data_IF_132632953996
#
_entry.id   IF_132632953996
#
_cell.length_a   1.000
_cell.length_b   1.000
_cell.length_c   1.000
_cell.angle_alpha   90.00
_cell.angle_beta   90.00
_cell.angle_gamma   90.00
#
_symmetry.space_group_name_H-M   'P 1'
#
loop_
_entity.id
_entity.type
_entity.pdbx_description
1 polymer ?
#
# COMPACT_ATOMS: atom_id res chain seq x y z
N UNK A 1 -5.93 -11.13 11.35
CA UNK A 1 -5.38 -12.00 10.65
C UNK A 1 -5.38 -13.44 11.13
N UNK A 2 -4.26 -13.60 11.55
CA UNK A 2 -4.03 -14.82 11.99
C UNK A 2 -4.74 -15.54 13.47
N UNK A 3 -5.01 -14.83 14.11
CA UNK A 3 -5.98 -15.17 15.53
C UNK A 3 -7.20 -15.99 14.91
N UNK A 4 -8.01 -15.53 13.39
CA UNK A 4 -8.79 -16.31 13.00
C UNK A 4 -8.53 -17.86 12.40
N UNK A 5 -7.02 -17.61 12.24
CA UNK A 5 -6.72 -19.18 11.67
C UNK A 5 -5.91 -19.94 13.22
N UNK A 6 -5.82 -19.87 14.22
CA UNK A 6 -5.46 -19.71 15.71
C UNK A 6 -6.71 -20.11 16.41
N UNK A 7 -7.75 -19.67 15.88
CA UNK A 7 -9.11 -19.73 16.35
C UNK A 7 -9.49 -21.42 16.31
N UNK A 8 -9.55 -21.70 14.83
CA UNK A 8 -9.87 -23.21 14.40
C UNK A 8 -8.55 -23.86 14.52
N UNK A 9 -7.59 -23.54 14.96
CA UNK A 9 -6.23 -24.80 15.14
C UNK A 9 -5.99 -24.84 16.49
N UNK A 10 -6.59 -25.71 16.93
CA UNK A 10 -5.95 -26.24 18.61
C UNK A 10 -4.73 -26.96 18.36
N UNK A 11 -3.13 -26.44 19.46
CA UNK A 11 -2.25 -27.67 19.50
C UNK A 11 -1.73 -26.81 20.69
N UNK A 12 -1.05 -27.86 21.30
CA UNK A 12 -0.15 -27.49 22.64
C UNK A 12 1.34 -27.00 22.52
N UNK A 13 1.79 -26.96 21.18
CA UNK A 13 2.73 -26.72 20.80
C UNK A 13 3.54 -25.38 20.09
N UNK A 14 4.39 -25.03 20.32
CA UNK A 14 4.04 -23.21 19.85
C UNK A 14 4.97 -23.24 18.25
N UNK A 15 5.92 -24.81 18.44
CA UNK A 15 6.05 -24.77 17.32
C UNK A 15 5.52 -25.16 15.42
N UNK A 16 4.16 -25.81 16.40
CA UNK A 16 2.93 -26.07 15.35
C UNK A 16 2.15 -24.61 14.81
N UNK A 17 1.99 -23.79 15.59
CA UNK A 17 1.78 -22.00 15.39
C UNK A 17 2.55 -21.57 14.66
N UNK A 18 3.64 -21.40 14.93
CA UNK A 18 4.84 -21.05 13.75
C UNK A 18 4.76 -21.60 12.72
N UNK A 19 4.65 -23.30 12.35
CA UNK A 19 4.71 -23.76 10.67
C UNK A 19 3.08 -22.99 10.07
N UNK A 20 1.93 -23.32 10.87
CA UNK A 20 0.57 -22.52 10.62
C UNK A 20 1.17 -21.02 10.10
N UNK A 21 1.77 -20.43 10.78
CA UNK A 21 2.17 -19.00 10.30
C UNK A 21 2.73 -18.93 8.78
N UNK A 22 3.66 -19.50 8.87
CA UNK A 22 4.83 -19.63 7.57
C UNK A 22 4.21 -20.68 6.54
N UNK A 23 3.02 -21.79 6.72
CA UNK A 23 2.61 -21.89 5.59
C UNK A 23 1.53 -21.29 5.28
N UNK A 24 0.38 -20.56 6.14
CA UNK A 24 0.10 -19.53 5.39
C UNK A 24 0.30 -17.82 4.73
N UNK A 25 1.13 -18.02 5.29
CA UNK A 25 2.08 -16.39 4.63
C UNK A 25 2.85 -16.92 3.46
N UNK A 26 2.77 -18.38 3.08
CA UNK A 26 3.41 -19.52 1.63
C UNK A 26 2.15 -19.12 0.80
N UNK A 27 0.89 -19.74 1.19
CA UNK A 27 0.23 -19.84 0.51
C UNK A 27 -0.67 -18.50 -0.27
N UNK A 28 -0.39 -17.47 1.16
CA UNK A 28 -1.32 -15.79 0.37
C UNK A 28 -0.14 -15.87 -0.42
N UNK A 29 1.33 -15.89 -0.85
CA UNK A 29 2.74 -15.38 -1.20
C UNK A 29 2.01 -16.11 -2.84
N UNK A 30 1.80 -17.11 -2.87
CA UNK A 30 1.79 -17.55 -3.96
C UNK A 30 0.37 -17.32 -4.79
N UNK A 31 -0.61 -17.04 -4.19
CA UNK A 31 -1.86 -16.33 -4.45
C UNK A 31 -1.81 -14.83 -4.77
N UNK A 32 -0.94 -14.22 -4.68
CA UNK A 32 -0.67 -13.01 -5.07
C UNK A 32 -0.24 -12.91 -6.48
N UNK A 33 0.03 -14.22 -6.88
CA UNK A 33 0.59 -13.84 -8.15
C UNK A 33 -0.69 -13.73 -9.64
N UNK A 34 -1.43 -14.12 -8.71
CA UNK A 34 -2.87 -14.03 -9.65
C UNK A 34 -3.43 -12.27 -9.68
N UNK A 35 -3.43 -11.56 -8.53
CA UNK A 35 -3.97 -9.72 -8.63
C UNK A 35 -2.62 -9.28 -9.32
N UNK A 36 -1.03 -9.93 -8.94
CA UNK A 36 -0.15 -9.27 -10.15
C UNK A 36 -0.63 -9.44 -11.38
N UNK A 37 -0.17 -10.53 -11.88
CA UNK A 37 -1.06 -11.00 -13.49
C UNK A 37 -2.05 -10.27 -14.25
N UNK A 38 -3.26 -9.90 -13.42
CA UNK A 38 -4.36 -9.28 -13.92
C UNK A 38 -3.72 -7.62 -13.44
N UNK A 39 -3.09 -7.35 -12.84
CA UNK A 39 -2.96 -6.17 -12.89
C UNK A 39 -1.81 -5.76 -13.91
N UNK A 40 -1.05 -6.70 -14.19
CA UNK A 40 -0.08 -5.97 -15.30
C UNK A 40 -0.99 -5.97 -16.72
N UNK A 41 -1.90 -6.89 -16.44
CA UNK A 41 -3.00 -6.92 -18.43
C UNK A 41 -3.50 -5.99 -18.04
N UNK A 42 -3.92 -4.58 -17.19
CA UNK A 42 -4.24 -3.74 -17.79
C UNK A 42 -3.04 -2.97 -18.45
N UNK A 43 -1.97 -2.64 -18.10
CA UNK A 43 -0.75 -2.05 -18.53
C UNK A 43 -0.04 -2.44 -20.14
N UNK A 44 -0.10 -4.01 -20.02
CA UNK A 44 0.51 -4.97 -21.24
C UNK A 44 -0.21 -5.85 -21.81
N UNK A 45 0.54 -6.26 -23.15
CA UNK A 45 0.19 -7.81 -23.55
C UNK A 45 0.05 -8.62 -22.84
N UNK A 46 -1.10 -9.91 -22.56
CA UNK A 46 -1.40 -10.96 -21.87
C UNK A 46 0.41 -11.78 -22.22
N UNK A 47 1.22 -11.64 -22.86
CA UNK A 47 2.69 -12.70 -22.99
C UNK A 47 3.82 -11.64 -22.30
N UNK A 48 3.44 -10.15 -22.12
CA UNK A 48 4.52 -9.56 -21.00
C UNK A 48 3.38 -9.30 -19.92
N UNK A 49 2.30 -9.50 -19.82
CA UNK A 49 2.00 -9.61 -18.23
C UNK A 49 2.29 -11.06 -17.46
N UNK A 50 2.68 -11.97 -18.39
CA UNK A 50 3.12 -13.32 -17.62
C UNK A 50 4.73 -13.02 -17.43
N UNK A 51 5.38 -11.99 -18.07
CA UNK A 51 6.78 -12.31 -18.21
C UNK A 51 6.81 -11.39 -16.62
N UNK A 52 5.71 -9.86 -16.31
CA UNK A 52 5.83 -9.32 -15.18
C UNK A 52 5.31 -9.86 -13.80
N UNK A 53 4.25 -11.36 -14.01
CA UNK A 53 4.13 -11.80 -12.96
C UNK A 53 5.20 -12.66 -12.60
N UNK A 54 6.06 -13.64 -13.51
CA UNK A 54 7.16 -13.84 -13.44
C UNK A 54 8.46 -13.49 -12.80
N UNK A 55 8.79 -12.02 -12.76
CA UNK A 55 9.60 -11.16 -12.29
C UNK A 55 8.93 -10.92 -10.84
N UNK A 56 7.95 -10.79 -10.34
CA UNK A 56 7.32 -10.72 -8.84
C UNK A 56 7.50 -11.90 -8.28
N UNK A 57 7.47 -13.57 -8.50
CA UNK A 57 7.53 -14.42 -7.82
C UNK A 57 9.37 -14.68 -7.70
N UNK A 58 10.09 -14.52 -8.66
CA UNK A 58 11.29 -14.59 -8.50
C UNK A 58 12.09 -13.23 -7.71
N UNK A 59 11.25 -12.40 -7.39
CA UNK A 59 11.96 -11.22 -6.39
C UNK A 59 12.17 -12.18 -5.45
N UNK A 60 13.36 -12.44 -4.54
CA UNK A 60 14.17 -12.75 -3.60
C UNK A 60 13.16 -11.96 -2.07
N UNK A 61 13.19 -10.82 -2.01
CA UNK A 61 12.19 -10.47 -1.04
C UNK A 61 11.01 -10.37 -0.70
N UNK A 62 10.45 -11.03 -1.85
CA UNK A 62 9.00 -11.47 -1.85
C UNK A 62 9.17 -13.16 -1.17
N UNK A 63 9.90 -13.59 -1.21
CA UNK A 63 9.99 -14.92 -1.58
C UNK A 63 10.67 -14.95 -0.04
N UNK A 64 11.30 -14.14 0.45
CA UNK A 64 11.90 -14.05 2.06
C UNK A 64 11.04 -13.50 3.22
N UNK A 65 10.31 -12.66 2.56
CA UNK A 65 9.10 -12.23 3.38
C UNK A 65 8.22 -13.80 4.08
N UNK A 66 7.77 -14.10 2.63
CA UNK A 66 6.87 -15.75 2.64
C UNK A 66 7.55 -16.00 3.47
N UNK A 67 8.64 -16.63 3.53
CA UNK A 67 9.48 -17.39 4.47
C UNK A 67 9.38 -17.49 6.12
N UNK A 68 9.78 -15.94 6.62
CA UNK A 68 9.36 -15.79 7.96
C UNK A 68 7.89 -15.40 8.86
N UNK A 69 7.02 -15.81 7.58
CA UNK A 69 5.91 -16.14 8.23
C UNK A 69 5.71 -14.37 8.36
N UNK A 70 5.95 -13.33 7.81
CA UNK A 70 5.71 -11.77 8.35
C UNK A 70 4.23 -11.52 7.49
N UNK A 71 3.22 -10.29 8.14
CA UNK A 71 1.96 -10.11 7.31
C UNK A 71 2.53 -9.29 6.26
N UNK A 72 3.65 -9.00 5.62
CA UNK A 72 3.77 -8.61 4.51
C UNK A 72 3.07 -8.92 3.71
N UNK A 73 3.08 -10.47 3.21
CA UNK A 73 2.54 -11.49 2.06
C UNK A 73 1.12 -11.05 2.02
N UNK A 74 0.35 -10.86 2.59
CA UNK A 74 -0.72 -10.18 3.30
C UNK A 74 -0.94 -9.03 2.75
N UNK A 75 -0.65 -8.06 3.11
CA UNK A 75 -0.05 -6.72 2.91
C UNK A 75 -0.11 -6.50 1.87
N UNK A 76 0.97 -6.98 0.50
CA UNK A 76 1.15 -7.01 -0.87
C UNK A 76 -0.20 -7.47 -1.63
N UNK A 77 -1.08 -8.86 -1.37
CA UNK A 77 -2.07 -9.16 -1.55
C UNK A 77 -2.98 -8.27 -1.63
N UNK A 78 -3.34 -7.65 -0.84
CA UNK A 78 -4.34 -7.00 -0.60
C UNK A 78 -3.93 -5.52 -0.95
N UNK A 79 -2.82 -4.93 -1.44
CA UNK A 79 -2.35 -3.49 -1.64
C UNK A 79 -2.42 -3.83 -3.33
N UNK A 80 -2.15 -4.75 -3.86
CA UNK A 80 -2.20 -4.82 -5.44
C UNK A 80 -3.58 -5.49 -5.79
N UNK A 81 -4.84 -6.16 -5.34
CA UNK A 81 -5.73 -6.13 -5.71
C UNK A 81 -6.59 -4.43 -5.76
N UNK A 82 -6.32 -4.10 -4.32
CA UNK A 82 -6.90 -2.12 -4.68
C UNK A 82 -6.63 -1.85 -5.73
N UNK A 83 -5.24 -1.92 -6.34
CA UNK A 83 -4.82 -1.38 -7.30
C UNK A 83 -5.55 -1.33 -8.94
N UNK A 84 -5.46 -3.31 -8.68
CA UNK A 84 -6.22 -3.51 -9.23
C UNK A 84 -7.89 -3.38 -9.65
N UNK A 85 -8.55 -3.27 -8.99
CA UNK A 85 -9.74 -3.04 -8.23
C UNK A 85 -10.07 -1.81 -8.94
N UNK A 86 -9.26 -0.55 -8.46
CA UNK A 86 -9.43 0.56 -8.91
C UNK A 86 -9.30 1.25 -10.18
N UNK A 87 -8.20 0.27 -10.66
CA UNK A 87 -8.11 0.56 -12.49
C UNK A 87 -8.95 0.00 -13.47
N UNK A 88 -10.08 -0.68 -12.88
CA UNK A 88 -11.37 -1.35 -13.26
C UNK A 88 -12.35 -0.47 -13.72
N UNK A 89 -12.85 -0.75 -15.48
CA UNK A 89 -14.12 0.31 -15.99
C UNK A 89 -15.16 0.14 -15.22
N UNK A 90 -15.64 -0.84 -14.74
CA UNK A 90 -16.39 -0.28 -14.07
C UNK A 90 -16.25 0.05 -12.11
N UNK A 91 -17.77 0.99 -12.20
CA UNK A 91 -17.36 1.79 -11.44
C UNK A 91 -17.51 1.92 -9.83
N UNK A 92 -18.45 0.60 -9.53
CA UNK A 92 -18.24 -0.64 -8.32
C UNK A 92 -17.33 -1.15 -7.75
N UNK A 93 -16.39 -1.63 -8.75
CA UNK A 93 -15.57 -2.22 -8.47
C UNK A 93 -14.40 -1.51 -8.10
N UNK A 94 -13.92 -0.03 -8.37
CA UNK A 94 -13.65 1.25 -7.71
C UNK A 94 -14.44 1.50 -6.15
N UNK A 95 -15.01 1.57 -5.99
CA UNK A 95 -15.69 1.75 -4.79
C UNK A 95 -15.81 0.64 -4.23
N UNK A 96 -15.31 -0.39 -4.65
CA UNK A 96 -15.06 -1.90 -3.45
C UNK A 96 -13.46 -1.85 -3.00
N UNK A 97 -12.75 -1.23 -4.31
CA UNK A 97 -11.41 -0.82 -4.45
C UNK A 97 -10.95 0.53 -3.05
N UNK A 98 -11.57 1.02 -2.74
CA UNK A 98 -11.67 1.85 -1.09
C UNK A 98 -11.90 0.74 -0.25
N UNK A 99 -12.74 -0.06 -0.04
CA UNK A 99 -13.00 -1.40 1.19
C UNK A 99 -12.00 -2.25 1.04
N UNK A 100 -11.42 -2.29 0.00
CA UNK A 100 -10.02 -3.33 -0.03
C UNK A 100 -9.02 -2.21 0.82
N UNK A 101 -8.93 -0.71 -0.11
CA UNK A 101 -7.68 0.01 0.78
C UNK A 101 -7.94 0.11 2.28
N UNK A 102 -8.98 0.10 2.62
CA UNK A 102 -9.73 -0.32 4.37
C UNK A 102 -8.29 -1.22 4.83
N UNK A 103 -9.18 -2.60 4.54
CA UNK A 103 -8.23 -3.75 4.73
C UNK A 103 -6.98 -3.31 5.12
N UNK A 104 -6.33 -2.83 3.43
CA UNK A 104 -4.57 -2.91 3.84
C UNK A 104 -4.00 -1.74 5.21
N UNK A 105 -5.37 -0.32 4.96
CA UNK A 105 -4.66 -0.14 6.22
C UNK A 105 -4.99 -0.62 7.54
N UNK A 106 -5.51 -1.85 7.82
CA UNK A 106 -6.09 -2.50 9.26
C UNK A 106 -5.15 -3.38 9.46
N UNK A 107 -4.25 -4.08 8.16
CA UNK A 107 -3.11 -4.87 8.39
C UNK A 107 -1.74 -4.03 8.92
N UNK A 108 -1.63 -2.81 8.18
CA UNK A 108 -0.57 -1.95 8.65
C UNK A 108 -0.53 -0.78 8.28
N UNK A 109 -0.47 0.29 9.29
CA UNK A 109 -0.90 1.84 8.77
C UNK A 109 -0.33 2.56 8.29
N UNK A 110 1.01 1.78 7.68
CA UNK A 110 1.20 2.49 6.66
C UNK A 110 0.46 2.34 5.44
N UNK A 111 -0.16 1.68 4.92
CA UNK A 111 -1.40 1.40 3.93
C UNK A 111 -2.17 2.56 4.14
N UNK A 112 -2.58 3.29 4.82
CA UNK A 112 -3.32 4.86 5.08
C UNK A 112 -2.48 5.60 3.73
N UNK A 113 -1.31 5.40 3.49
CA UNK A 113 -0.81 6.33 2.14
C UNK A 113 -1.42 6.03 1.09
N UNK A 114 -2.04 4.52 0.49
CA UNK A 114 -2.36 4.44 -0.44
C UNK A 114 -3.36 4.87 -0.63
N UNK A 115 -4.06 5.76 -0.02
CA UNK A 115 -5.25 6.55 0.20
C UNK A 115 -5.23 7.44 -0.49
N UNK A 116 -4.28 8.16 -0.49
CA UNK A 116 -3.88 9.69 -1.17
C UNK A 116 -3.94 9.10 -2.70
N UNK A 117 -2.86 8.19 -3.45
CA UNK A 117 -2.81 8.19 -5.19
C UNK A 117 -4.28 7.22 -5.17
N UNK A 118 -5.16 6.91 -4.47
CA UNK A 118 -5.92 6.65 -4.85
C UNK A 118 -7.15 8.06 -4.97
N UNK A 119 -7.31 8.73 -4.14
CA UNK A 119 -7.86 9.91 -4.16
C UNK A 119 -7.70 10.79 -5.36
N UNK A 120 -6.43 11.32 -5.49
CA UNK A 120 -6.00 11.97 -6.53
C UNK A 120 -6.58 10.94 -7.83
N UNK A 121 -5.94 9.86 -7.95
CA UNK A 121 -6.76 9.58 -9.17
C UNK A 121 -8.43 9.41 -9.54
N UNK A 122 -8.59 9.20 -8.48
CA UNK A 122 -9.99 8.73 -8.99
C UNK A 122 -11.04 10.57 -8.95
N UNK A 123 -10.39 11.59 -8.73
CA UNK A 123 -10.65 13.32 -9.14
C UNK A 123 -9.91 13.05 -10.90
N UNK A 124 -9.05 12.90 -10.95
CA UNK A 124 -8.42 12.59 -12.29
C UNK A 124 -8.92 11.71 -13.52
N UNK A 125 -9.41 10.26 -12.77
CA UNK A 125 -10.33 9.99 -13.63
C UNK A 125 -11.75 10.55 -13.77
N UNK A 126 -12.65 10.73 -12.81
CA UNK A 126 -13.81 10.86 -12.92
C UNK A 126 -14.15 12.59 -12.93
N UNK A 127 -13.51 13.34 -13.37
CA UNK A 127 -13.35 15.01 -13.32
C UNK A 127 -14.26 15.53 -14.35
N UNK A 128 -14.86 14.55 -15.17
CA UNK A 128 -15.48 14.92 -16.26
C UNK A 128 -17.36 14.97 -15.60
N UNK A 129 -17.41 13.52 -14.83
CA UNK A 129 -18.64 13.71 -14.18
C UNK A 129 -19.59 14.48 -13.23
N UNK A 130 -20.62 14.40 -13.45
CA UNK A 130 -21.32 14.90 -12.32
C UNK A 130 -21.56 14.40 -10.96
N UNK A 131 -21.16 15.50 -10.18
CA UNK A 131 -21.51 15.11 -8.83
C UNK A 131 -20.17 14.22 -8.37
N UNK A 132 -19.02 14.64 -8.51
CA UNK A 132 -17.93 13.87 -8.61
C UNK A 132 -17.55 13.32 -6.75
N UNK A 133 -17.72 14.84 -6.50
CA UNK A 133 -17.06 14.96 -4.68
C UNK A 133 -18.31 14.06 -4.30
N UNK A 134 -19.73 14.18 -4.32
CA UNK A 134 -20.49 13.22 -3.19
C UNK A 134 -20.11 12.13 -3.72
N UNK A 135 -19.66 10.68 -5.15
CA UNK A 135 -19.31 10.03 -5.15
C UNK A 135 -18.23 9.73 -4.48
N UNK A 136 -16.99 10.27 -4.48
CA UNK A 136 -15.89 10.54 -3.71
C UNK A 136 -16.00 10.55 -1.94
N UNK A 137 -16.66 10.73 -1.59
CA UNK A 137 -17.53 10.85 -0.40
C UNK A 137 -18.07 9.93 0.00
N UNK A 138 -18.99 9.15 -0.49
CA UNK A 138 -18.82 7.55 -0.77
C UNK A 138 -18.08 6.57 -0.89
N UNK A 139 -16.48 6.83 -1.70
CA UNK A 139 -15.58 6.07 -0.89
C UNK A 139 -15.21 6.66 0.29
N UNK A 140 -15.03 7.81 0.71
CA UNK A 140 -14.59 7.91 1.76
C UNK A 140 -15.21 6.85 3.15
N UNK A 141 -16.61 7.51 2.79
CA UNK A 141 -17.35 6.43 3.79
C UNK A 141 -17.12 4.97 3.86
N UNK A 142 -16.99 4.59 2.96
CA UNK A 142 -16.84 2.84 2.67
C UNK A 142 -15.50 2.96 3.54
N UNK A 143 -14.61 3.50 3.36
CA UNK A 143 -13.21 3.12 3.61
C UNK A 143 -13.61 3.33 5.31
N UNK A 144 -13.59 4.48 6.08
CA UNK A 144 -14.07 4.97 6.91
C UNK A 144 -14.96 3.87 8.21
N UNK A 145 -15.97 3.50 6.94
CA UNK A 145 -16.65 2.63 8.22
C UNK A 145 -16.68 0.86 8.15
N UNK A 146 -15.00 0.75 6.80
CA UNK A 146 -14.33 -0.35 7.34
C UNK A 146 -13.00 -0.44 8.35
N UNK A 147 -12.89 0.68 8.29
CA UNK A 147 -11.27 0.89 9.41
C UNK A 147 -12.05 1.03 10.99
N UNK A 148 -12.95 1.87 10.65
CA UNK A 148 -13.71 2.50 12.34
C UNK A 148 -13.46 1.30 13.21
N UNK A 149 -14.40 0.39 13.36
CA UNK A 149 -14.21 -0.99 13.93
C UNK A 149 -13.50 -1.38 14.49
N UNK A 150 -12.53 -1.34 14.26
CA UNK A 150 -11.35 -1.71 14.60
C UNK A 150 -9.90 -1.40 14.98
N UNK A 151 -10.28 0.15 14.87
CA UNK A 151 -9.26 1.09 15.47
C UNK A 151 -10.16 1.41 16.75
N UNK A 152 -11.41 1.61 16.89
CA UNK A 152 -12.05 1.71 18.10
C UNK A 152 -11.83 0.46 19.20
N UNK A 153 -12.05 -0.92 18.47
CA UNK A 153 -11.54 -2.08 19.73
C UNK A 153 -9.67 -1.93 19.51
N UNK A 154 -8.90 -1.48 19.07
CA UNK A 154 -7.51 -1.30 19.47
C UNK A 154 -7.46 -0.04 20.70
N UNK A 155 -8.01 1.16 20.20
CA UNK A 155 -7.74 1.96 20.93
C UNK A 155 -8.34 1.75 22.41
N UNK A 156 -9.43 0.96 22.60
CA UNK A 156 -9.88 0.55 24.07
C UNK A 156 -8.97 -0.43 24.70
N UNK A 157 -8.16 -1.84 23.81
CA UNK A 157 -7.35 -2.19 24.18
C UNK A 157 -6.02 -1.98 24.59
N UNK A 158 -5.55 -1.24 23.83
CA UNK A 158 -3.93 -0.46 23.59
C UNK A 158 -3.90 0.96 24.03
N UNK A 159 -5.06 1.97 24.12
CA UNK A 159 -4.88 3.03 24.15
C UNK A 159 -4.89 4.24 23.05
N UNK A 160 -4.00 2.94 21.81
CA UNK A 160 -3.55 3.82 20.77
C UNK A 160 -4.65 3.07 19.20
N UNK A 161 -5.15 3.92 18.97
CA UNK A 161 -6.09 3.00 17.16
C UNK A 161 -4.91 2.42 16.86
N UNK A 162 -4.07 2.96 16.15
CA UNK A 162 -3.37 2.38 15.33
C UNK A 162 -3.32 2.22 14.00
N UNK A 163 -3.74 3.89 13.49
CA UNK A 163 -4.38 3.93 12.57
C UNK A 163 -3.21 5.69 12.54
N UNK A 164 -4.57 7.05 13.57
CA UNK A 164 -4.64 8.37 13.87
C UNK A 164 -3.02 8.62 14.67
N UNK A 165 -2.77 7.18 15.81
CA UNK A 165 -2.19 7.36 16.70
C UNK A 165 -0.67 7.88 15.94
N UNK A 166 -0.12 7.04 14.92
CA UNK A 166 0.93 7.24 14.62
C UNK A 166 1.11 8.48 13.72
N UNK A 167 -0.02 8.71 13.52
CA UNK A 167 0.57 10.50 12.84
C UNK A 167 0.51 11.37 13.57
N UNK A 168 -0.03 11.57 14.78
CA UNK A 168 -0.48 12.39 15.37
C UNK A 168 0.90 12.24 16.79
N UNK A 169 1.66 11.59 16.64
CA UNK A 169 2.74 11.23 17.85
C UNK A 169 3.82 11.69 16.92
N UNK A 170 4.01 12.39 16.06
CA UNK A 170 4.47 13.67 14.91
C UNK A 170 4.83 14.85 15.40
N UNK A 171 3.30 15.46 15.23
CA UNK A 171 3.39 16.47 15.94
C UNK A 171 3.56 16.72 17.99
N UNK A 172 3.67 15.98 18.51
CA UNK A 172 4.05 16.19 19.57
C UNK A 172 5.72 16.13 19.94
N UNK A 173 6.34 15.37 19.30
CA UNK A 173 7.32 15.00 18.65
C UNK A 173 8.50 15.81 18.33
N UNK A 174 7.86 17.00 17.55
CA UNK A 174 8.43 18.71 16.96
C UNK A 174 7.98 19.79 17.93
N UNK A 175 6.88 19.27 18.83
CA UNK A 175 6.76 20.09 20.23
C UNK A 175 7.89 20.32 21.29
N UNK A 176 8.14 18.46 21.58
CA UNK A 176 9.49 18.17 22.58
C UNK A 176 10.78 18.60 21.82
N UNK A 177 10.99 18.26 20.29
CA UNK A 177 12.35 18.90 19.96
C UNK A 177 12.76 20.26 19.57
N UNK A 178 11.24 21.07 19.33
CA UNK A 178 11.76 22.51 19.08
C UNK A 178 11.63 23.00 21.00
N UNK A 179 11.62 22.34 22.07
CA UNK A 179 11.46 22.81 23.16
C UNK A 179 13.11 22.72 23.93
N UNK A 180 13.90 21.83 23.15
CA UNK A 180 15.31 21.19 23.00
C UNK A 180 16.58 21.91 22.38
N UNK A 181 16.01 22.86 21.34
CA UNK A 181 16.95 23.44 19.92
C UNK A 181 16.00 24.73 19.99
N UNK A 182 16.99 25.71 20.15
CA UNK A 182 16.19 27.13 20.10
C UNK A 182 15.77 27.74 18.55
N UNK A 183 15.07 26.67 17.81
CA UNK A 183 14.76 26.89 15.94
C UNK A 183 13.43 27.00 16.41
N UNK A 184 12.70 27.77 15.44
CA UNK A 184 11.54 28.12 15.02
C UNK A 184 10.49 26.14 14.65
N UNK A 185 9.41 26.21 15.31
CA UNK A 185 8.99 25.26 15.21
C UNK A 185 8.70 24.60 13.37
N UNK A 186 8.49 25.85 12.91
CA UNK A 186 8.29 25.82 11.24
C UNK A 186 9.51 25.06 10.48
N UNK A 187 10.37 25.51 11.01
CA UNK A 187 11.90 25.32 9.99
C UNK A 187 12.34 24.24 10.62
N UNK A 188 12.56 23.86 11.75
CA UNK A 188 12.46 22.29 12.49
C UNK A 188 11.88 21.53 11.79
N UNK A 189 9.93 21.79 11.21
CA UNK A 189 8.98 21.28 10.47
C UNK A 189 10.04 20.66 9.22
N UNK A 190 9.98 21.54 8.49
CA UNK A 190 10.59 21.73 7.24
C UNK A 190 12.00 20.72 7.26
N UNK A 191 12.59 20.82 7.99
CA UNK A 191 14.01 20.23 7.84
C UNK A 191 13.71 18.69 7.75
N UNK A 192 12.89 18.27 8.82
CA UNK A 192 12.33 17.16 8.78
C UNK A 192 11.71 16.44 7.34
N UNK A 193 10.47 17.03 6.88
CA UNK A 193 10.38 17.18 6.31
C UNK A 193 11.37 16.69 4.78
N UNK A 194 12.17 17.62 4.61
CA UNK A 194 13.17 17.41 3.79
C UNK A 194 14.26 15.88 4.24
N UNK A 195 14.42 15.94 5.23
CA UNK A 195 14.92 14.20 5.48
C UNK A 195 14.73 13.32 5.75
N UNK A 196 13.47 13.21 5.69
CA UNK A 196 12.13 12.33 5.63
C UNK A 196 12.40 11.92 3.69
N UNK A 197 12.33 13.02 3.48
CA UNK A 197 11.82 12.87 1.72
C UNK A 197 13.29 12.43 0.95
N UNK A 198 14.26 13.01 1.64
CA UNK A 198 15.82 12.40 1.08
C UNK A 198 16.38 10.69 1.57
N UNK A 199 15.64 10.73 2.60
CA UNK A 199 15.84 9.07 2.92
C UNK A 199 15.03 8.21 2.29
N UNK A 200 13.82 8.57 2.04
CA UNK A 200 12.52 7.85 1.05
C UNK A 200 13.37 7.38 -0.17
N UNK A 201 14.08 8.79 -0.94
CA UNK A 201 14.74 8.61 -1.86
C UNK A 201 15.92 7.98 -2.06
N UNK A 202 16.61 7.83 -0.87
CA UNK A 202 18.04 7.29 -0.78
C UNK A 202 17.25 5.43 -0.67
N UNK A 203 16.29 5.37 0.10
CA UNK A 203 16.03 3.36 0.26
C UNK A 203 15.77 3.35 -0.81
N UNK A 204 14.34 4.07 -0.89
CA UNK A 204 13.98 3.21 -2.63
C UNK A 204 15.20 3.00 -3.89
N UNK A 205 15.76 4.25 -4.22
CA UNK A 205 17.49 4.06 -5.32
C UNK A 205 17.87 2.23 -4.51
N UNK A 206 18.20 2.46 -3.09
CA UNK A 206 18.71 1.21 -2.75
C UNK A 206 18.06 -0.06 -3.01
N UNK A 207 16.87 -0.24 -2.68
CA UNK A 207 15.96 -1.49 -2.74
C UNK A 207 16.08 -1.40 -4.22
N UNK A 208 15.94 -0.58 -5.48
CA UNK A 208 16.14 -0.95 -6.84
C UNK A 208 17.18 -1.18 -7.58
N UNK A 209 18.54 -1.02 -6.76
CA UNK A 209 19.67 -1.58 -6.98
C UNK A 209 20.02 -2.42 -7.76
N UNK A 210 19.61 -3.61 -7.12
CA UNK A 210 19.84 -5.46 -7.13
C UNK A 210 18.92 -6.02 -8.06
N UNK A 211 18.15 -5.08 -8.50
CA UNK A 211 16.90 -6.06 -9.59
C UNK A 211 16.71 -5.09 -10.39
N UNK A 212 16.05 -3.96 -10.76
CA UNK A 212 15.13 -3.38 -11.50
C UNK A 212 16.13 -1.85 -11.86
N UNK A 213 17.08 -1.83 -11.77
CA UNK A 213 17.76 -0.39 -12.81
C UNK A 213 17.34 -0.28 -13.92
N UNK A 214 17.79 -1.55 -14.66
CA UNK A 214 17.38 -1.20 -15.80
C UNK A 214 16.07 -0.93 -16.45
N UNK A 215 14.91 -1.37 -15.71
CA UNK A 215 13.76 -1.07 -15.46
C UNK A 215 13.18 0.11 -15.38
N UNK A 216 13.53 0.61 -14.69
CA UNK A 216 13.70 1.96 -14.20
C UNK A 216 14.15 3.14 -15.62
N UNK A 217 15.09 3.13 -15.43
CA UNK A 217 16.17 3.54 -16.82
C UNK A 217 15.37 3.43 -17.79
N UNK A 218 15.25 2.44 -18.56
CA UNK A 218 14.11 1.86 -19.46
C UNK A 218 12.51 2.72 -19.43
N UNK A 219 11.85 2.43 -18.16
CA UNK A 219 10.33 3.18 -18.02
C UNK A 219 10.63 4.60 -17.98
N UNK A 220 11.51 5.27 -17.02
CA UNK A 220 11.59 6.63 -17.54
C UNK A 220 11.61 6.55 -18.97
N UNK A 221 12.59 6.29 -20.10
CA UNK A 221 12.61 6.83 -21.51
C UNK A 221 11.69 6.49 -21.97
N UNK A 222 10.79 5.08 -21.55
CA UNK A 222 9.76 4.90 -22.39
C UNK A 222 8.38 6.10 -21.98
N UNK A 223 8.15 6.76 -21.00
CA UNK A 223 7.39 7.72 -19.96
C UNK A 223 7.48 8.85 -21.30
N UNK A 224 8.86 9.21 -21.55
CA UNK A 224 9.50 10.54 -22.43
C UNK A 224 8.96 9.60 -23.89
N UNK A 225 9.28 9.16 -24.61
CA UNK A 225 8.91 8.67 -25.96
C UNK A 225 7.81 8.69 -26.47
N UNK A 226 6.98 8.13 -25.99
CA UNK A 226 5.24 7.45 -25.86
C UNK A 226 4.35 8.42 -25.53
N UNK A 227 4.09 9.78 -25.98
CA UNK A 227 3.20 10.93 -25.13
C UNK A 227 1.60 10.65 -25.79
N UNK A 228 1.25 9.23 -25.12
CA UNK A 228 0.01 8.83 -25.40
C UNK A 228 -0.93 8.92 -24.42
N UNK A 229 -2.27 9.64 -24.31
CA UNK A 229 -3.14 10.21 -23.64
C UNK A 229 -3.52 9.20 -22.57
N UNK A 230 -3.36 8.14 -22.61
CA UNK A 230 -2.92 7.18 -20.93
C UNK A 230 -1.56 7.12 -20.58
N UNK A 231 -0.48 7.88 -21.02
CA UNK A 231 0.47 7.21 -20.11
C UNK A 231 0.81 9.01 -19.70
N UNK A 232 0.01 9.71 -19.70
CA UNK A 232 0.36 11.46 -19.64
C UNK A 232 -0.33 11.14 -18.36
N UNK A 233 -1.62 10.38 -17.70
CA UNK A 233 -1.99 10.23 -16.19
C UNK A 233 -0.98 9.81 -15.13
N UNK A 234 0.12 9.14 -15.86
CA UNK A 234 1.46 8.56 -14.93
C UNK A 234 2.50 9.57 -14.59
N UNK A 235 2.80 9.84 -15.50
CA UNK A 235 3.18 11.75 -15.52
C UNK A 235 3.32 12.87 -14.81
N UNK A 236 1.62 12.93 -14.61
CA UNK A 236 1.23 13.93 -14.16
C UNK A 236 1.24 14.34 -12.76
N UNK A 237 1.92 13.10 -11.99
CA UNK A 237 1.98 13.07 -10.48
C UNK A 237 3.37 13.12 -9.73
N UNK A 238 4.23 13.37 -10.75
CA UNK A 238 5.83 13.83 -10.40
C UNK A 238 5.71 15.08 -10.16
#
# INVERSE_FOLDING_TARGET
>A
FLSVFFYFFNSDNFLDYMNLQRSLSIMISVLTVIPVYLLCSRFFDKRYSIIGAALFVFEPLIIQNSLYGITESLYLFIGITSLFLFLSNNIKAVYISFGVAALFTLVRYEGLLLLLPLSIMFFVRFKKEKKVVLKYGFCVLIFVLIASPMAYIRFENTGQDGIISHVIAVPVYYQTASEKGEQDQVITFFNFFITGLLNLSKYLGWITIPFFIFFIIFGIFAIFKNRDYKTNTIALTS
#
